data_IF_681499890702
#
_entry.id   IF_681499890702
#
_cell.length_a   1.000
_cell.length_b   1.000
_cell.length_c   1.000
_cell.angle_alpha   90.00
_cell.angle_beta   90.00
_cell.angle_gamma   90.00
#
_symmetry.space_group_name_H-M   'P 1'
#
loop_
_entity.id
_entity.type
_entity.pdbx_description
1 polymer ?
#
# COMPACT_ATOMS: atom_id res chain seq x y z
N UNK A 1 5.96 -75.12 -9.36
CA UNK A 1 5.18 -75.30 -7.90
C UNK A 1 4.91 -73.68 -7.93
N UNK A 2 3.10 -73.64 -8.14
CA UNK A 2 2.19 -72.56 -7.99
C UNK A 2 2.87 -71.90 -6.47
N UNK A 3 2.57 -70.79 -6.21
CA UNK A 3 1.18 -69.56 -6.86
C UNK A 3 2.06 -68.56 -6.00
N UNK A 4 0.73 -67.19 -6.42
CA UNK A 4 0.70 -66.08 -6.03
C UNK A 4 -0.11 -65.64 -4.37
N UNK A 5 0.38 -64.95 -3.51
CA UNK A 5 -0.38 -64.02 -3.29
C UNK A 5 0.01 -62.74 -3.09
N UNK A 6 -0.58 -61.15 -3.80
CA UNK A 6 -0.71 -60.37 -3.23
C UNK A 6 -1.36 -59.90 -2.92
N UNK A 7 -0.86 -58.63 -1.46
CA UNK A 7 -1.84 -57.86 -1.04
C UNK A 7 -1.22 -56.38 -1.33
N UNK A 8 -2.33 -55.59 -2.28
CA UNK A 8 -2.00 -54.19 -2.67
C UNK A 8 -1.88 -53.49 -1.47
N UNK A 9 -0.61 -52.64 -1.03
CA UNK A 9 -0.90 -51.41 0.13
C UNK A 9 -0.60 -50.03 -1.01
N UNK A 10 -1.48 -49.25 -1.26
CA UNK A 10 -1.45 -48.11 -1.97
C UNK A 10 -0.91 -46.90 -1.49
N UNK A 11 -0.28 -46.33 -2.14
CA UNK A 11 0.51 -44.70 -1.59
C UNK A 11 2.14 -44.85 -1.73
N UNK A 12 2.63 -44.95 -3.13
CA UNK A 12 3.45 -44.69 -2.66
C UNK A 12 3.50 -42.95 -3.30
N UNK A 13 3.51 -42.01 -2.20
CA UNK A 13 4.01 -40.80 -2.23
C UNK A 13 4.73 -40.43 -3.03
N UNK A 14 4.69 -40.29 -3.73
CA UNK A 14 5.40 -39.47 -5.00
C UNK A 14 5.93 -37.68 -4.66
N UNK A 15 6.35 -37.33 -3.66
CA UNK A 15 6.70 -36.25 -3.12
C UNK A 15 8.12 -35.80 -4.37
N UNK A 16 7.30 -35.12 -5.14
CA UNK A 16 7.89 -34.84 -6.62
C UNK A 16 9.06 -33.30 -5.79
N UNK A 17 9.74 -34.10 -5.04
CA UNK A 17 11.34 -32.71 -5.41
C UNK A 17 11.76 -32.06 -6.18
N UNK A 18 10.26 -31.40 -6.44
CA UNK A 18 10.51 -30.33 -7.52
C UNK A 18 11.85 -29.85 -7.77
N UNK A 19 13.12 -29.52 -8.57
CA UNK A 19 14.26 -29.57 -8.37
C UNK A 19 14.39 -27.91 -7.72
N UNK A 20 14.72 -27.56 -6.60
CA UNK A 20 14.85 -26.09 -6.46
C UNK A 20 15.51 -25.24 -7.85
N UNK A 21 14.66 -24.33 -8.15
CA UNK A 21 15.12 -23.73 -9.08
C UNK A 21 15.77 -22.44 -8.24
N UNK A 22 17.70 -21.98 -9.13
CA UNK A 22 17.84 -20.98 -8.58
C UNK A 22 17.09 -19.67 -8.75
N UNK A 23 16.84 -18.76 -7.97
CA UNK A 23 15.99 -17.79 -8.18
C UNK A 23 16.99 -16.97 -9.10
N UNK A 24 15.95 -15.86 -10.39
CA UNK A 24 16.30 -15.38 -11.42
C UNK A 24 17.18 -14.11 -10.26
N UNK A 25 18.21 -13.59 -11.34
CA UNK A 25 18.79 -12.53 -10.65
C UNK A 25 18.01 -11.31 -10.18
N UNK A 26 16.89 -11.03 -10.87
CA UNK A 26 15.85 -10.04 -10.27
C UNK A 26 15.19 -10.60 -8.88
N UNK A 27 14.71 -11.45 -9.01
CA UNK A 27 14.26 -12.47 -7.42
C UNK A 27 15.73 -12.14 -6.76
N UNK A 28 16.36 -12.46 -6.81
CA UNK A 28 17.63 -12.41 -5.70
C UNK A 28 18.04 -11.04 -5.30
N UNK A 29 18.22 -9.89 -6.18
CA UNK A 29 18.33 -8.44 -6.29
C UNK A 29 17.05 -8.07 -5.53
N UNK A 30 15.78 -8.64 -5.63
CA UNK A 30 14.91 -7.99 -4.78
C UNK A 30 14.58 -8.47 -3.45
N UNK A 31 15.20 -9.50 -3.25
CA UNK A 31 15.25 -10.56 -2.08
C UNK A 31 16.60 -9.52 -1.04
N UNK A 32 17.67 -9.17 -1.75
CA UNK A 32 18.61 -8.54 -1.29
C UNK A 32 18.41 -7.13 -1.07
N UNK A 33 17.90 -6.47 -1.91
CA UNK A 33 17.49 -4.84 -1.55
C UNK A 33 16.25 -4.63 -0.07
N UNK A 34 15.67 -5.71 -0.49
CA UNK A 34 14.68 -5.89 1.00
C UNK A 34 15.24 -6.15 2.31
N UNK A 35 16.19 -6.96 2.24
CA UNK A 35 17.09 -7.63 3.50
C UNK A 35 17.92 -5.89 3.91
N UNK A 36 18.41 -5.54 2.82
CA UNK A 36 19.41 -4.10 2.88
C UNK A 36 18.54 -3.21 3.62
N UNK A 37 17.01 -2.56 3.21
CA UNK A 37 16.50 -1.54 3.24
C UNK A 37 15.95 -1.99 5.37
N UNK A 38 15.47 -3.71 5.21
CA UNK A 38 15.14 -3.47 6.50
C UNK A 38 15.95 -3.67 7.48
N UNK A 39 17.18 -4.16 7.50
CA UNK A 39 18.95 -3.71 7.97
C UNK A 39 19.08 -2.19 8.49
N UNK A 40 18.33 -1.37 7.77
CA UNK A 40 18.46 0.07 7.38
C UNK A 40 20.07 0.72 7.31
N UNK A 41 20.43 0.13 6.67
CA UNK A 41 22.20 -0.34 6.06
C UNK A 41 22.52 0.60 5.37
N UNK A 42 21.51 1.42 4.65
CA UNK A 42 21.53 2.27 4.01
C UNK A 42 21.00 3.66 3.94
N UNK A 43 20.17 3.43 5.28
CA UNK A 43 19.17 4.75 5.85
C UNK A 43 20.43 5.83 6.51
N UNK A 44 20.46 6.81 5.69
CA UNK A 44 21.17 7.97 6.92
C UNK A 44 20.95 8.74 8.03
N UNK A 45 19.57 8.18 8.76
CA UNK A 45 19.00 8.78 9.88
C UNK A 45 19.47 8.18 11.30
N UNK A 46 20.34 7.06 10.27
CA UNK A 46 21.37 6.30 11.89
C UNK A 46 22.17 6.60 12.19
N UNK A 47 22.77 7.51 13.18
CA UNK A 47 23.24 8.50 13.69
C UNK A 47 24.74 7.03 14.60
N UNK A 48 24.58 6.18 14.85
CA UNK A 48 25.15 5.12 15.75
C UNK A 48 25.20 3.80 15.16
N UNK A 49 25.50 3.86 13.71
CA UNK A 49 25.61 2.93 12.92
C UNK A 49 27.15 1.80 13.09
N UNK A 50 26.76 1.17 13.82
CA UNK A 50 28.11 -0.38 13.40
C UNK A 50 28.28 -0.36 12.50
N UNK A 51 29.43 0.07 11.71
CA UNK A 51 29.82 -0.89 10.43
C UNK A 51 30.21 -2.28 10.32
N UNK A 52 28.98 -3.29 10.21
CA UNK A 52 28.90 -4.69 10.23
C UNK A 52 28.77 -5.41 9.22
N UNK A 53 28.80 -6.15 8.49
CA UNK A 53 28.53 -7.15 7.34
C UNK A 53 26.80 -7.55 7.80
N UNK A 54 26.36 -7.71 6.49
CA UNK A 54 24.68 -7.80 6.90
C UNK A 54 24.15 -9.24 7.80
N UNK A 55 24.68 -10.13 8.29
CA UNK A 55 24.50 -10.89 9.67
C UNK A 55 25.25 -10.25 10.68
N UNK A 56 25.83 -8.96 10.90
CA UNK A 56 26.26 -8.58 12.37
C UNK A 56 27.38 -8.96 12.84
N UNK A 57 28.00 -9.98 12.58
CA UNK A 57 28.72 -11.03 13.24
C UNK A 57 30.87 -10.24 12.16
N UNK A 58 30.75 -9.77 11.66
CA UNK A 58 32.05 -9.08 11.14
C UNK A 58 31.84 -7.61 11.09
N UNK A 59 32.82 -6.87 11.48
CA UNK A 59 33.20 -5.30 11.33
C UNK A 59 33.50 -5.32 9.80
N UNK A 60 33.33 -3.88 9.02
CA UNK A 60 33.56 -3.51 7.72
C UNK A 60 34.76 -3.00 8.07
N UNK A 61 35.46 -3.54 6.84
CA UNK A 61 37.06 -2.92 6.40
C UNK A 61 36.89 -1.40 6.32
N UNK A 62 37.94 -0.26 6.60
CA UNK A 62 37.92 1.42 6.29
C UNK A 62 37.52 1.74 5.15
N UNK A 63 37.69 1.11 3.90
CA UNK A 63 37.65 0.87 2.23
C UNK A 63 35.80 0.73 2.17
N UNK A 64 35.16 -0.19 2.66
CA UNK A 64 34.15 -0.21 2.33
C UNK A 64 33.31 0.52 3.90
N UNK A 65 33.76 1.14 4.64
CA UNK A 65 32.95 2.16 5.41
C UNK A 65 33.20 3.84 5.07
N UNK A 66 34.02 4.31 3.86
CA UNK A 66 34.26 5.19 2.92
C UNK A 66 33.03 4.83 1.82
N UNK A 67 33.05 3.81 1.11
CA UNK A 67 32.46 2.98 0.43
C UNK A 67 30.99 3.69 0.60
N UNK A 68 30.11 3.29 1.99
CA UNK A 68 28.92 3.01 2.30
C UNK A 68 28.68 4.52 2.92
N UNK A 69 29.58 5.61 3.53
CA UNK A 69 29.26 7.17 3.86
C UNK A 69 29.06 7.73 2.57
N UNK A 70 30.29 7.90 1.26
CA UNK A 70 29.70 8.04 -0.02
C UNK A 70 28.25 8.10 -0.39
N UNK A 71 27.57 6.34 -0.43
CA UNK A 71 26.94 5.80 -1.12
C UNK A 71 25.66 6.30 -0.49
N UNK A 72 25.73 6.76 0.75
CA UNK A 72 24.60 7.15 1.80
C UNK A 72 24.70 8.95 1.35
N UNK A 73 25.40 9.18 1.51
CA UNK A 73 25.68 11.31 0.68
C UNK A 73 24.96 11.72 -0.20
N UNK A 74 24.94 10.39 -1.48
CA UNK A 74 24.78 10.50 -2.37
C UNK A 74 23.44 10.40 -2.50
N UNK A 75 22.95 9.41 -1.88
CA UNK A 75 21.54 8.92 -1.88
C UNK A 75 20.84 10.91 -1.31
N UNK A 76 21.07 10.88 -0.29
CA UNK A 76 20.98 12.06 0.37
C UNK A 76 21.13 13.17 -0.60
N UNK A 77 21.76 13.30 -1.66
CA UNK A 77 21.58 14.32 -2.50
C UNK A 77 20.59 14.01 -3.75
N UNK A 78 20.76 12.27 -4.03
CA UNK A 78 19.56 12.56 -5.31
C UNK A 78 18.11 12.66 -4.82
N UNK A 79 18.16 11.84 -3.10
CA UNK A 79 16.52 12.14 -2.85
C UNK A 79 16.10 13.77 -2.73
N UNK A 80 17.42 14.74 -1.97
CA UNK A 80 17.08 15.74 -2.17
C UNK A 80 16.37 16.58 -3.89
N UNK A 81 17.02 16.38 -4.73
CA UNK A 81 17.17 16.86 -5.66
C UNK A 81 16.19 16.67 -6.86
N UNK A 82 15.35 15.24 -6.08
CA UNK A 82 14.36 14.38 -6.74
C UNK A 82 13.09 14.84 -6.23
N UNK A 83 13.00 14.95 -4.70
CA UNK A 83 11.96 15.45 -4.30
C UNK A 83 12.11 16.99 -4.00
N UNK A 84 12.80 17.64 -3.91
CA UNK A 84 13.17 18.99 -3.64
C UNK A 84 13.32 19.86 -4.74
N UNK A 85 13.05 18.74 -6.07
CA UNK A 85 12.32 19.71 -7.05
C UNK A 85 10.89 19.87 -7.00
N UNK A 86 10.50 21.25 -6.43
CA UNK A 86 9.30 21.92 -6.03
C UNK A 86 8.09 21.48 -7.89
N UNK A 87 9.11 21.13 -8.84
CA UNK A 87 8.27 20.58 -9.95
C UNK A 87 7.97 18.81 -10.46
N UNK A 88 8.02 17.96 -8.47
CA UNK A 88 7.51 16.52 -9.49
C UNK A 88 6.16 17.28 -9.64
N UNK A 89 5.53 17.58 -11.15
CA UNK A 89 3.82 18.30 -11.46
C UNK A 89 3.88 17.04 -10.70
N UNK A 90 3.37 16.55 -9.52
CA UNK A 90 1.98 15.55 -9.29
C UNK A 90 0.62 16.85 -10.07
N UNK A 91 0.56 15.85 -11.28
CA UNK A 91 -0.64 16.63 -12.22
C UNK A 91 -1.75 15.67 -11.38
N UNK A 92 -2.67 16.89 -10.38
CA UNK A 92 -3.90 16.85 -9.97
C UNK A 92 -4.28 15.65 -11.08
N UNK A 93 -5.49 14.61 -10.72
CA UNK A 93 -5.81 14.05 -11.28
C UNK A 93 -6.98 14.61 -12.08
N UNK A 94 -6.77 14.62 -13.18
CA UNK A 94 -7.66 15.34 -14.23
C UNK A 94 -9.50 14.72 -13.82
N UNK A 95 -10.07 16.00 -13.21
CA UNK A 95 -11.25 15.92 -12.89
C UNK A 95 -12.68 16.00 -14.28
N UNK A 96 -13.19 15.57 -14.35
CA UNK A 96 -13.90 16.23 -15.13
C UNK A 96 -15.03 17.33 -14.92
N UNK A 97 -15.38 18.16 -15.85
CA UNK A 97 -16.48 19.34 -15.86
C UNK A 97 -17.56 19.08 -14.66
N UNK A 98 -17.77 17.80 -14.77
CA UNK A 98 -19.14 17.35 -13.41
C UNK A 98 -18.45 17.29 -12.21
N UNK A 99 -17.61 17.01 -12.21
CA UNK A 99 -17.06 17.27 -10.93
C UNK A 99 -16.10 18.35 -10.39
N UNK A 100 -15.96 19.03 -11.41
CA UNK A 100 -15.33 20.32 -10.62
C UNK A 100 -16.51 20.93 -10.77
N UNK A 101 -17.14 20.91 -11.62
CA UNK A 101 -18.72 21.72 -10.59
C UNK A 101 -19.58 21.30 -9.44
N UNK A 102 -19.37 20.00 -9.40
CA UNK A 102 -19.68 19.62 -8.03
C UNK A 102 -19.21 20.05 -6.51
N UNK A 103 -17.72 20.03 -6.71
CA UNK A 103 -16.86 20.86 -5.95
C UNK A 103 -17.50 22.05 -5.60
N UNK A 104 -17.34 23.05 -6.70
CA UNK A 104 -17.79 24.26 -6.87
C UNK A 104 -19.40 24.56 -5.82
N UNK A 105 -20.32 23.41 -6.09
CA UNK A 105 -21.42 23.89 -5.07
C UNK A 105 -21.24 23.23 -3.64
N UNK A 106 -20.21 22.35 -3.62
CA UNK A 106 -20.21 22.18 -2.20
C UNK A 106 -19.62 22.39 -1.51
N UNK A 107 -18.29 23.48 -1.80
CA UNK A 107 -17.44 24.63 -1.03
C UNK A 107 -18.37 25.41 -0.79
N UNK A 108 -19.68 26.01 -1.61
CA UNK A 108 -20.73 27.31 -1.21
C UNK A 108 -21.96 26.58 -0.20
N UNK A 109 -21.05 25.38 0.39
CA UNK A 109 -22.91 24.68 1.20
C UNK A 109 -22.26 24.74 2.52
N UNK A 110 -22.65 25.47 3.36
CA UNK A 110 -22.56 25.73 5.26
C UNK A 110 -22.50 24.28 6.08
N UNK A 111 -22.30 23.89 6.68
CA UNK A 111 -21.54 23.15 7.68
C UNK A 111 -23.45 22.50 7.91
N UNK A 112 -24.38 23.05 8.34
CA UNK A 112 -25.85 22.14 8.36
C UNK A 112 -26.52 21.83 6.85
N UNK A 113 -25.96 22.80 6.08
CA UNK A 113 -26.87 21.62 4.80
C UNK A 113 -26.28 20.66 4.51
N UNK A 114 -24.38 20.50 4.39
CA UNK A 114 -24.15 19.68 4.42
C UNK A 114 -24.58 18.48 5.69
N UNK A 115 -24.66 18.61 6.72
CA UNK A 115 -25.12 17.37 7.53
C UNK A 115 -26.74 17.26 7.34
N UNK A 116 -27.81 17.95 6.63
CA UNK A 116 -29.11 17.81 6.15
C UNK A 116 -28.52 16.55 5.39
N UNK A 117 -27.11 16.89 4.08
CA UNK A 117 -27.62 16.22 2.89
C UNK A 117 -26.92 14.80 3.29
N UNK A 118 -25.90 14.64 3.81
CA UNK A 118 -25.77 13.52 4.66
C UNK A 118 -26.30 12.72 5.44
N UNK A 119 -27.54 13.03 6.40
CA UNK A 119 -28.72 12.88 7.31
C UNK A 119 -29.85 12.24 5.83
N UNK A 120 -29.93 12.79 4.83
CA UNK A 120 -30.79 11.79 4.19
C UNK A 120 -30.25 10.76 3.14
N UNK A 121 -28.54 11.13 2.87
CA UNK A 121 -28.17 10.05 2.13
C UNK A 121 -27.98 8.39 3.25
N UNK A 122 -27.88 8.76 4.40
CA UNK A 122 -27.82 7.64 5.69
C UNK A 122 -29.00 6.25 5.15
N UNK A 123 -30.12 6.45 5.33
CA UNK A 123 -30.99 5.23 4.95
C UNK A 123 -30.70 4.76 4.20
N UNK A 124 -29.83 5.62 3.16
CA UNK A 124 -29.59 4.79 1.40
C UNK A 124 -28.54 3.86 1.57
N UNK A 125 -28.09 3.77 2.62
CA UNK A 125 -26.32 2.53 2.71
C UNK A 125 -27.13 1.50 3.80
N UNK A 126 -26.27 0.21 3.16
CA UNK A 126 -26.05 -1.04 4.13
C UNK A 126 -25.64 -0.49 5.47
N UNK A 127 -26.61 -1.99 6.43
CA UNK A 127 -26.50 -1.35 7.93
C UNK A 127 -25.38 -1.19 8.51
N UNK A 128 -23.93 -2.36 7.59
CA UNK A 128 -22.50 -1.82 8.24
C UNK A 128 -22.03 -0.68 7.98
N UNK A 129 -22.33 -0.05 7.02
CA UNK A 129 -21.67 1.33 6.72
C UNK A 129 -23.11 2.22 7.42
N UNK A 130 -24.35 2.12 7.75
CA UNK A 130 -25.00 3.27 8.54
C UNK A 130 -24.18 3.17 10.02
N UNK A 131 -23.86 2.61 10.43
CA UNK A 131 -22.89 2.43 11.65
C UNK A 131 -22.16 3.31 11.89
N UNK A 132 -21.09 3.33 10.39
CA UNK A 132 -19.94 4.23 10.22
C UNK A 132 -20.01 5.73 10.55
N UNK A 133 -21.34 6.06 10.20
CA UNK A 133 -21.44 7.67 10.27
C UNK A 133 -22.48 8.02 11.34
N UNK A 134 -22.59 7.48 12.44
CA UNK A 134 -23.76 7.62 13.91
C UNK A 134 -23.24 8.93 14.58
N UNK A 135 -22.08 9.45 14.41
CA UNK A 135 -21.46 10.62 14.82
C UNK A 135 -20.65 11.82 13.90
N UNK A 136 -21.68 12.78 13.50
CA UNK A 136 -21.32 14.05 12.47
C UNK A 136 -21.50 15.41 13.03
N UNK A 137 -22.05 15.93 14.31
CA UNK A 137 -22.23 16.82 14.71
C UNK A 137 -21.34 17.44 15.10
N UNK A 138 -19.85 16.69 15.99
CA UNK A 138 -18.64 17.42 16.22
C UNK A 138 -18.16 17.61 15.28
N UNK A 139 -17.69 16.81 14.36
CA UNK A 139 -16.95 17.12 13.03
C UNK A 139 -16.73 18.77 12.31
N UNK A 140 -15.75 18.64 11.80
CA UNK A 140 -15.36 20.49 10.76
C UNK A 140 -16.23 19.95 9.28
N UNK A 141 -16.65 21.28 8.74
CA UNK A 141 -16.73 20.82 7.58
C UNK A 141 -16.38 20.84 6.38
N UNK A 142 -15.27 20.58 6.63
CA UNK A 142 -14.11 19.78 5.99
C UNK A 142 -14.14 18.46 5.63
N UNK A 143 -14.16 17.91 7.27
CA UNK A 143 -14.73 16.57 7.72
C UNK A 143 -15.58 15.67 7.19
N UNK A 144 -16.45 17.01 6.93
CA UNK A 144 -18.05 16.60 6.57
C UNK A 144 -18.10 16.36 5.15
N UNK A 145 -17.05 17.61 4.56
CA UNK A 145 -17.20 17.38 2.66
C UNK A 145 -16.60 16.18 2.51
N UNK A 146 -15.88 15.13 3.33
CA UNK A 146 -14.76 13.91 3.05
C UNK A 146 -16.07 12.77 3.12
N UNK A 147 -16.43 12.91 4.01
CA UNK A 147 -17.64 11.86 4.60
C UNK A 147 -18.67 11.89 3.51
N UNK A 148 -19.26 12.87 2.94
CA UNK A 148 -20.18 12.99 1.96
C UNK A 148 -19.68 12.72 0.87
N UNK A 149 -18.35 13.03 0.45
CA UNK A 149 -18.20 12.06 -0.71
C UNK A 149 -17.76 10.29 -0.36
N UNK A 150 -17.31 10.54 0.66
CA UNK A 150 -17.17 8.84 0.86
C UNK A 150 -18.30 7.65 0.77
N UNK A 151 -19.70 8.79 1.25
CA UNK A 151 -20.98 8.00 1.57
C UNK A 151 -21.38 7.87 -0.43
N UNK A 152 -21.27 8.75 -1.36
CA UNK A 152 -21.72 8.55 -2.61
C UNK A 152 -21.09 7.74 -3.05
N UNK A 153 -19.87 7.63 -3.01
CA UNK A 153 -18.60 6.83 -3.35
C UNK A 153 -19.43 5.27 -3.12
N UNK A 154 -19.49 4.67 -1.99
CA UNK A 154 -20.04 3.79 -1.50
C UNK A 154 -21.50 3.36 -2.25
N UNK A 155 -22.41 4.40 -2.18
CA UNK A 155 -23.85 4.49 -2.95
C UNK A 155 -23.33 3.99 -4.98
N UNK A 156 -22.69 4.58 -5.21
CA UNK A 156 -22.14 4.48 -6.65
C UNK A 156 -21.57 3.06 -6.91
N UNK A 157 -20.54 2.34 -6.05
CA UNK A 157 -20.22 1.06 -6.21
C UNK A 157 -21.57 -0.09 -5.83
N UNK A 158 -22.57 -0.12 -4.90
CA UNK A 158 -23.58 -0.39 -4.74
C UNK A 158 -24.40 -0.88 -5.80
N UNK A 159 -24.46 0.73 -6.57
CA UNK A 159 -25.43 0.76 -8.12
C UNK A 159 -25.29 -0.04 -8.74
N UNK A 160 -23.20 0.02 -9.14
CA UNK A 160 -23.09 -1.02 -10.32
C UNK A 160 -22.97 -2.65 -9.77
N UNK A 161 -23.06 -3.09 -8.70
CA UNK A 161 -22.88 -4.45 -8.81
C UNK A 161 -24.36 -4.66 -8.48
N UNK A 162 -25.27 -3.91 -8.87
CA UNK A 162 -26.54 -4.05 -9.17
C UNK A 162 -27.38 -4.44 -10.91
N UNK A 163 -26.43 -4.05 -11.47
CA UNK A 163 -26.49 -4.22 -13.12
C UNK A 163 -25.71 -5.24 -13.61
N UNK A 164 -25.00 -6.18 -13.31
CA UNK A 164 -24.32 -7.49 -13.35
C UNK A 164 -25.11 -8.13 -13.28
N UNK A 165 -26.50 -8.48 -12.52
CA UNK A 165 -26.85 -9.72 -12.51
C UNK A 165 -28.10 -9.61 -13.57
N UNK A 166 -28.43 -9.15 -14.41
CA UNK A 166 -29.51 -8.92 -15.65
C UNK A 166 -28.70 -9.46 -17.06
#
# INVERSE_FOLDING_TARGET
>A
MTYWDTVPSPNSDNESHKPRTRPSFTAESRRFRARIRKLQFVNPNVSNRMFQNISGESMLSEEMKNFTEIACMKRIEFIGERLNKKTLFWHSIPITCEEANLQKSESSLTKSQILSIINSLIPSLDDSDRLRFRSLSNKSRDELINILQKIRNLLAESSNTNKEIE
#
